data_IF_047932234329
#
_entry.id   IF_047932234329
#
_cell.length_a   1.000
_cell.length_b   1.000
_cell.length_c   1.000
_cell.angle_alpha   90.00
_cell.angle_beta   90.00
_cell.angle_gamma   90.00
#
_symmetry.space_group_name_H-M   'P 1'
#
loop_
_entity.id
_entity.type
_entity.pdbx_description
1 polymer ?
#
# COMPACT_ATOMS: atom_id res chain seq x y z
N UNK A 1 9.28 2.08 -14.99
CA UNK A 1 8.88 2.75 -13.76
C UNK A 1 10.10 1.64 -12.84
N UNK A 2 9.93 0.71 -12.92
CA UNK A 2 10.60 -0.92 -12.75
C UNK A 2 12.17 -1.09 -13.46
N UNK A 3 12.59 -0.04 -14.39
CA UNK A 3 13.94 -1.28 -14.86
C UNK A 3 14.86 -1.10 -14.37
N UNK A 4 15.40 0.09 -13.46
CA UNK A 4 16.29 -0.21 -12.25
C UNK A 4 16.50 -0.83 -11.27
N UNK A 5 14.89 -1.22 -11.14
CA UNK A 5 14.72 -2.13 -9.65
C UNK A 5 14.37 -3.85 -10.36
N UNK A 6 14.82 -4.06 -11.32
CA UNK A 6 15.17 -5.75 -11.48
C UNK A 6 13.96 -6.00 -12.88
N UNK A 7 13.11 -5.43 -13.66
CA UNK A 7 12.15 -5.57 -14.51
C UNK A 7 12.50 -5.33 -15.30
N UNK A 8 13.17 -6.58 -16.10
CA UNK A 8 13.50 -6.71 -17.89
C UNK A 8 11.82 -6.27 -18.59
N UNK A 9 11.69 -5.84 -19.93
CA UNK A 9 10.67 -5.85 -20.41
C UNK A 9 9.83 -7.16 -20.64
N UNK A 10 10.38 -8.42 -20.44
CA UNK A 10 10.07 -9.78 -20.67
C UNK A 10 9.05 -9.79 -19.28
N UNK A 11 9.96 -9.67 -17.99
CA UNK A 11 9.10 -9.76 -16.94
C UNK A 11 8.15 -8.67 -16.78
N UNK A 12 7.83 -6.96 -17.08
CA UNK A 12 7.19 -6.19 -16.75
C UNK A 12 5.98 -6.70 -17.40
N UNK A 13 5.99 -7.42 -18.71
CA UNK A 13 4.59 -8.09 -20.03
C UNK A 13 4.29 -9.23 -18.92
N UNK A 14 4.76 -10.10 -17.84
CA UNK A 14 4.17 -10.75 -17.42
C UNK A 14 3.89 -10.06 -15.67
N UNK A 15 4.31 -9.29 -15.50
CA UNK A 15 3.86 -8.62 -14.22
C UNK A 15 2.44 -7.87 -14.66
N UNK A 16 2.14 -7.23 -15.37
CA UNK A 16 1.09 -6.84 -16.30
C UNK A 16 -0.11 -7.83 -16.38
N UNK A 17 -0.10 -9.08 -16.05
CA UNK A 17 -1.19 -10.55 -15.73
C UNK A 17 -1.49 -10.07 -14.63
N UNK A 18 -1.03 -10.39 -14.05
CA UNK A 18 -0.99 -9.75 -12.52
C UNK A 18 -2.27 -8.49 -12.40
N UNK A 19 -3.58 -9.09 -12.13
CA UNK A 19 -4.26 -8.41 -11.87
C UNK A 19 -4.21 -7.27 -10.87
N UNK A 20 -3.94 -7.44 -9.43
CA UNK A 20 -3.33 -6.71 -8.62
C UNK A 20 -1.88 -5.32 -9.43
N UNK A 21 -1.26 -5.79 -9.83
CA UNK A 21 -0.25 -4.49 -10.99
C UNK A 21 -0.84 -4.25 -11.69
N UNK A 22 -2.25 -4.69 -12.48
CA UNK A 22 -2.28 -4.16 -13.37
C UNK A 22 -3.55 -3.05 -12.87
N UNK A 23 -4.11 -3.49 -12.15
CA UNK A 23 -5.04 -2.23 -11.27
C UNK A 23 -4.54 -1.28 -11.13
N UNK A 24 -3.05 -1.75 -10.39
CA UNK A 24 -2.49 -0.13 -9.58
C UNK A 24 -1.67 0.36 -10.76
N UNK A 25 -1.52 -0.27 -12.13
CA UNK A 25 -1.04 1.10 -13.41
C UNK A 25 -2.44 1.39 -13.83
N UNK A 26 -3.46 0.97 -13.41
CA UNK A 26 -4.46 1.66 -13.92
C UNK A 26 -4.95 2.89 -13.12
N UNK A 27 -4.73 2.98 -12.00
CA UNK A 27 -4.20 4.36 -11.30
C UNK A 27 -3.55 4.88 -11.34
N UNK A 28 -2.17 4.09 -11.63
CA UNK A 28 -0.89 4.96 -11.63
C UNK A 28 -1.09 6.21 -13.01
N UNK A 29 -1.63 5.74 -13.71
CA UNK A 29 -2.27 6.10 -15.55
C UNK A 29 -3.36 7.35 -15.31
N UNK A 30 -4.05 7.06 -14.24
CA UNK A 30 -4.94 7.94 -13.91
C UNK A 30 -6.50 7.74 -14.60
N UNK A 31 -5.92 6.41 -14.53
CA UNK A 31 -7.46 6.18 -15.70
C UNK A 31 -8.95 5.70 -14.61
N UNK A 32 -7.97 5.60 -13.41
CA UNK A 32 -9.35 5.29 -12.48
C UNK A 32 -8.54 5.95 -10.77
N UNK A 33 -9.55 6.07 -10.32
CA UNK A 33 -9.05 6.86 -8.73
C UNK A 33 -8.66 5.92 -7.36
N UNK A 34 -8.76 5.07 -7.54
CA UNK A 34 -8.15 3.98 -6.88
C UNK A 34 -8.41 2.21 -6.90
N UNK A 35 -8.33 1.59 -5.92
CA UNK A 35 -8.13 -0.02 -6.34
C UNK A 35 -8.57 -0.40 -4.97
N UNK A 36 -9.44 -1.94 -4.97
CA UNK A 36 -9.69 -1.70 -4.16
C UNK A 36 -9.34 -3.88 -4.45
N UNK A 37 -8.72 -4.03 -3.19
CA UNK A 37 -8.10 -6.01 -3.76
C UNK A 37 -8.16 -6.80 -2.70
N UNK A 38 -7.43 -8.11 -3.05
CA UNK A 38 -6.88 -8.89 -1.43
C UNK A 38 -7.37 -10.25 -0.83
N UNK A 39 -8.85 -10.47 -1.54
CA UNK A 39 -10.66 -10.96 -1.30
C UNK A 39 -9.86 -12.47 -1.00
N UNK A 40 -8.88 -12.96 -1.82
CA UNK A 40 -8.39 -14.49 -2.19
C UNK A 40 -6.74 -14.16 -1.75
N UNK A 41 -6.16 -13.43 -1.15
CA UNK A 41 -4.79 -13.47 -1.07
C UNK A 41 -4.02 -12.96 0.51
N UNK A 42 -2.95 -13.64 0.59
CA UNK A 42 -2.36 -13.11 2.11
C UNK A 42 -1.69 -11.39 1.60
N UNK A 43 -2.10 -10.73 2.95
CA UNK A 43 -1.96 -9.71 2.76
C UNK A 43 -0.48 -9.53 2.48
N UNK A 44 0.63 -9.86 2.65
CA UNK A 44 1.70 -9.59 1.83
C UNK A 44 1.97 -9.20 0.56
N UNK A 45 0.84 -10.52 -0.02
CA UNK A 45 0.45 -10.79 -1.76
C UNK A 45 -0.24 -9.97 -2.22
N UNK A 46 -0.77 -9.35 -1.22
CA UNK A 46 -1.88 -8.41 -1.81
C UNK A 46 -0.77 -7.05 -2.02
N UNK A 47 -0.75 -6.46 -1.22
CA UNK A 47 -0.06 -5.08 -0.69
C UNK A 47 1.32 -5.08 -1.34
N UNK A 48 2.30 -6.03 -1.97
CA UNK A 48 3.43 -5.64 -2.28
C UNK A 48 3.55 -5.63 -3.94
N UNK A 49 2.83 -6.45 -4.31
CA UNK A 49 2.76 -5.73 -6.02
C UNK A 49 2.22 -4.25 -6.36
N UNK A 50 1.19 -3.94 -5.08
CA UNK A 50 0.50 -2.61 -5.51
C UNK A 50 1.53 -1.39 -4.92
N UNK A 51 2.22 -1.32 -4.04
CA UNK A 51 3.23 -0.45 -3.33
C UNK A 51 4.65 -0.82 -4.81
N UNK A 52 4.45 -1.65 -5.64
CA UNK A 52 6.05 -2.11 -6.61
C UNK A 52 5.50 -0.76 -7.71
N UNK A 53 4.02 -0.37 -7.94
CA UNK A 53 3.55 -0.03 -9.07
C UNK A 53 3.15 1.79 -8.37
N UNK A 54 2.78 1.96 -7.47
CA UNK A 54 1.95 3.06 -7.21
C UNK A 54 3.13 3.73 -5.75
N UNK A 55 3.47 5.03 -5.79
CA UNK A 55 4.54 5.58 -5.44
C UNK A 55 4.22 5.80 -3.84
N UNK A 56 4.56 6.03 -2.80
CA UNK A 56 4.50 6.99 -1.58
C UNK A 56 4.00 8.33 -2.26
N UNK A 57 3.43 8.97 -1.23
CA UNK A 57 3.08 10.44 -1.07
C UNK A 57 4.98 11.28 -0.84
N UNK A 58 5.44 12.19 -1.84
CA UNK A 58 6.55 12.78 -0.75
C UNK A 58 6.12 13.10 0.37
N UNK A 59 7.54 12.69 1.56
CA UNK A 59 7.78 13.14 2.67
C UNK A 59 6.79 11.61 3.04
N UNK A 60 6.49 10.78 2.65
CA UNK A 60 5.68 9.83 3.35
C UNK A 60 7.18 8.25 3.01
N UNK A 61 8.06 8.21 4.49
CA UNK A 61 8.86 6.86 3.93
C UNK A 61 8.15 5.09 4.48
N UNK A 62 7.09 5.17 5.04
CA UNK A 62 6.65 3.88 5.61
C UNK A 62 4.97 4.01 5.22
N UNK A 63 4.19 3.21 4.63
CA UNK A 63 2.65 2.93 4.27
C UNK A 63 2.19 2.22 6.21
N UNK A 64 1.38 2.95 6.55
CA UNK A 64 0.87 1.99 7.77
C UNK A 64 -0.98 1.75 7.57
N UNK A 65 -1.05 0.68 8.39
CA UNK A 65 -2.50 -0.07 8.50
C UNK A 65 -3.27 0.76 9.22
N UNK A 66 -4.76 1.28 9.44
CA UNK A 66 -5.18 1.99 10.04
C UNK A 66 -6.66 1.35 10.27
N UNK A 67 -7.62 0.85 11.36
CA UNK A 67 -8.29 0.56 11.73
C UNK A 67 -9.36 1.47 12.02
N UNK A 68 -10.83 2.16 11.57
CA UNK A 68 -11.61 2.67 12.21
C UNK A 68 -12.36 1.92 12.84
N UNK A 69 -12.74 2.28 14.77
CA UNK A 69 -13.02 1.15 15.44
C UNK A 69 -14.48 2.15 16.15
N UNK A 70 -15.90 1.42 15.82
CA UNK A 70 -16.80 2.21 16.72
C UNK A 70 -17.43 1.64 17.90
N UNK A 71 -16.56 2.03 18.70
CA UNK A 71 -17.30 1.55 20.50
C UNK A 71 -18.14 2.54 21.05
N UNK A 72 -19.08 2.00 21.86
CA UNK A 72 -20.35 2.41 22.69
C UNK A 72 -20.16 3.91 21.52
N UNK A 73 -20.82 4.39 20.44
CA UNK A 73 -20.85 5.32 19.81
C UNK A 73 -19.67 6.08 20.04
N UNK A 74 -18.42 5.87 19.85
CA UNK A 74 -17.05 6.71 20.29
C UNK A 74 -16.67 5.91 18.87
N UNK A 75 -15.62 6.82 17.71
CA UNK A 75 -15.08 6.58 16.87
C UNK A 75 -13.66 6.73 17.54
N UNK A 76 -12.85 5.54 16.81
CA UNK A 76 -11.33 5.40 17.63
C UNK A 76 -10.45 4.98 16.42
N UNK A 77 -8.94 5.54 15.89
CA UNK A 77 -8.40 5.26 15.11
C UNK A 77 -7.32 5.00 15.91
N UNK A 78 -7.35 2.94 14.94
CA UNK A 78 -5.89 2.40 15.34
C UNK A 78 -4.41 2.31 14.45
N UNK A 79 -3.57 2.85 14.69
CA UNK A 79 -2.49 2.59 13.60
C UNK A 79 -1.21 2.40 14.21
N UNK A 80 -0.15 1.57 13.99
CA UNK A 80 -0.38 0.53 12.86
C UNK A 80 -0.55 -0.82 13.33
N UNK A 81 -1.39 -1.38 12.82
CA UNK A 81 -1.46 -3.10 13.97
C UNK A 81 -1.51 -4.07 12.48
N UNK A 82 -0.49 -3.86 11.52
CA UNK A 82 -0.76 -4.96 10.38
C UNK A 82 0.04 -4.28 8.69
N UNK A 83 1.08 -3.34 9.36
CA UNK A 83 1.94 -3.30 8.44
C UNK A 83 3.36 -3.41 8.94
N UNK A 84 4.04 -2.59 10.23
CA UNK A 84 4.83 -2.13 10.61
C UNK A 84 5.29 -3.25 12.02
N UNK A 85 5.89 -4.43 12.34
CA UNK A 85 6.18 -5.43 13.39
C UNK A 85 6.59 -4.06 14.29
N UNK A 86 7.82 -4.45 14.10
CA UNK A 86 8.82 -3.29 15.17
C UNK A 86 8.49 -1.90 14.64
N UNK A 87 7.84 -1.05 14.75
CA UNK A 87 8.28 0.56 14.19
C UNK A 87 9.47 1.38 15.20
N UNK A 88 10.14 1.81 14.62
CA UNK A 88 11.09 2.62 15.38
C UNK A 88 10.37 4.22 15.84
N UNK A 89 11.21 4.69 16.80
CA UNK A 89 10.73 5.98 17.11
C UNK A 89 10.25 7.17 15.81
N UNK A 90 10.62 7.01 14.78
CA UNK A 90 10.65 8.12 13.87
C UNK A 90 9.63 7.45 12.82
N UNK A 91 9.33 5.93 12.57
CA UNK A 91 8.40 5.58 12.15
C UNK A 91 6.78 5.48 12.72
N UNK A 92 7.07 5.50 14.42
CA UNK A 92 6.06 5.36 15.07
C UNK A 92 5.35 6.81 14.80
N UNK A 93 6.31 8.17 14.89
CA UNK A 93 6.10 9.63 14.38
C UNK A 93 5.07 9.72 12.96
N UNK A 94 5.89 9.21 12.10
CA UNK A 94 5.07 9.02 10.94
C UNK A 94 3.89 8.43 10.61
N UNK A 95 4.07 7.14 11.41
CA UNK A 95 2.14 6.73 11.82
C UNK A 95 1.41 7.39 12.33
N UNK A 96 1.42 8.30 13.71
CA UNK A 96 0.73 9.48 14.07
C UNK A 96 0.58 10.61 13.42
N UNK A 97 1.52 10.96 13.03
CA UNK A 97 1.27 12.05 11.63
C UNK A 97 0.21 11.79 10.45
N UNK A 98 0.21 10.58 9.99
CA UNK A 98 0.06 10.00 9.00
C UNK A 98 -2.35 9.47 9.18
N UNK A 99 -1.66 9.39 10.37
CA UNK A 99 -3.12 8.86 11.47
C UNK A 99 -4.23 10.21 12.16
N UNK A 100 -3.70 11.65 11.73
CA UNK A 100 -4.24 12.82 12.44
C UNK A 100 -4.83 13.12 11.45
#
# INVERSE_FOLDING_TARGET
MRSRKGWTMTETRRQLRNPYVFGAMMVHERMVDGQVHGIDQSYPNAIRPVLQVIARRPGVSKVSGLYLMIIKNRSYLLADTTVNIHPDAETLAEIAILAA
#
